data_IF_211847023231
#
_entry.id   IF_211847023231
#
_cell.length_a   1.000
_cell.length_b   1.000
_cell.length_c   1.000
_cell.angle_alpha   90.00
_cell.angle_beta   90.00
_cell.angle_gamma   90.00
#
_symmetry.space_group_name_H-M   'P 1'
#
loop_
_entity.id
_entity.type
_entity.pdbx_description
1 polymer ?
#
# COMPACT_ATOMS: atom_id res chain seq x y z
N UNK A 1 1.85 14.55 -24.36
CA UNK A 1 2.73 15.65 -25.17
C UNK A 1 3.93 15.69 -24.12
N UNK A 2 3.83 15.69 -22.49
CA UNK A 2 5.23 16.05 -21.83
C UNK A 2 5.88 14.92 -21.20
N UNK A 3 4.61 13.55 -21.06
CA UNK A 3 5.73 12.97 -20.70
C UNK A 3 6.50 12.01 -21.25
N UNK A 4 6.01 12.19 -22.75
CA UNK A 4 6.55 10.95 -23.93
C UNK A 4 8.02 12.15 -23.97
N UNK A 5 8.38 13.64 -23.78
CA UNK A 5 9.61 14.38 -23.58
C UNK A 5 10.19 14.41 -22.18
N UNK A 6 9.96 13.86 -21.41
CA UNK A 6 10.46 13.54 -19.84
C UNK A 6 10.99 11.81 -20.18
N UNK A 7 10.33 11.08 -20.54
CA UNK A 7 10.95 9.54 -20.96
C UNK A 7 12.51 9.59 -22.07
N UNK A 8 11.93 10.37 -22.96
CA UNK A 8 13.47 10.49 -23.90
C UNK A 8 14.64 11.10 -23.61
N UNK A 9 14.23 12.45 -22.58
CA UNK A 9 15.15 13.14 -21.66
C UNK A 9 15.66 12.21 -20.58
N UNK A 10 14.62 11.27 -20.03
CA UNK A 10 15.58 10.52 -19.14
C UNK A 10 16.65 8.87 -19.31
N UNK A 11 15.84 8.81 -20.84
CA UNK A 11 16.91 7.77 -21.41
C UNK A 11 18.66 8.26 -21.86
N UNK A 12 17.91 9.85 -22.32
CA UNK A 12 19.91 10.56 -22.64
C UNK A 12 20.49 10.47 -22.13
N UNK A 13 19.46 11.28 -20.67
CA UNK A 13 20.52 11.65 -18.84
C UNK A 13 21.08 9.95 -18.65
N UNK A 14 20.36 9.15 -18.87
CA UNK A 14 21.04 7.29 -18.48
C UNK A 14 22.30 7.28 -19.35
N UNK A 15 21.97 7.36 -20.12
CA UNK A 15 23.54 6.96 -21.67
C UNK A 15 24.18 8.13 -20.92
N UNK A 16 24.48 9.63 -20.88
CA UNK A 16 25.44 10.02 -20.66
C UNK A 16 25.99 10.08 -19.42
N UNK A 17 25.05 10.21 -18.55
CA UNK A 17 25.88 10.19 -16.94
C UNK A 17 25.73 8.96 -15.69
N UNK A 18 24.64 7.83 -16.78
CA UNK A 18 24.89 7.04 -15.89
C UNK A 18 25.37 5.40 -16.61
N UNK A 19 26.06 5.72 -17.77
CA UNK A 19 26.29 4.52 -18.52
C UNK A 19 25.37 3.54 -19.28
N UNK A 20 24.14 3.73 -19.44
CA UNK A 20 23.06 3.59 -19.64
C UNK A 20 21.98 2.48 -18.38
N UNK A 21 22.65 2.86 -17.02
CA UNK A 21 22.33 1.94 -16.03
C UNK A 21 21.18 3.06 -15.40
N UNK A 22 19.59 2.53 -14.83
CA UNK A 22 19.25 2.84 -13.61
C UNK A 22 20.13 3.28 -12.45
N UNK A 23 19.84 4.44 -11.71
CA UNK A 23 20.14 4.40 -10.75
C UNK A 23 19.61 3.69 -9.39
N UNK A 24 20.89 2.91 -9.01
CA UNK A 24 19.85 2.06 -7.49
C UNK A 24 19.94 3.14 -6.13
N UNK A 25 19.49 4.30 -6.27
CA UNK A 25 19.08 5.26 -5.33
C UNK A 25 18.16 5.96 -5.08
N UNK A 26 17.32 6.75 -4.62
CA UNK A 26 15.92 7.26 -4.20
C UNK A 26 16.60 8.80 -4.78
N UNK A 27 17.67 9.56 -4.35
CA UNK A 27 18.30 10.79 -4.39
C UNK A 27 18.67 10.87 -6.28
N UNK A 28 19.40 9.91 -6.54
CA UNK A 28 19.78 9.94 -8.22
C UNK A 28 18.36 9.97 -8.53
N UNK A 29 17.42 8.71 -8.24
CA UNK A 29 16.41 8.70 -9.46
C UNK A 29 15.79 10.00 -9.51
N UNK A 30 15.54 10.73 -7.92
CA UNK A 30 14.96 11.75 -8.23
C UNK A 30 15.58 13.21 -8.81
N UNK A 31 16.91 13.12 -9.44
CA UNK A 31 17.52 13.56 -10.34
C UNK A 31 16.93 14.06 -11.93
N UNK A 32 16.22 12.77 -12.08
CA UNK A 32 15.98 12.12 -13.77
C UNK A 32 14.78 13.52 -13.61
N UNK A 33 14.61 13.48 -15.14
CA UNK A 33 13.48 14.29 -15.57
C UNK A 33 11.93 13.91 -15.35
N UNK A 34 11.14 14.04 -14.41
CA UNK A 34 9.56 13.67 -14.10
C UNK A 34 9.95 13.13 -12.95
N UNK A 35 11.01 12.88 -12.70
CA UNK A 35 10.52 11.50 -11.29
C UNK A 35 10.64 12.58 -9.92
N UNK A 36 9.75 12.26 -9.59
CA UNK A 36 9.44 12.34 -8.12
C UNK A 36 9.73 11.54 -6.96
N UNK A 37 9.82 11.55 -5.68
CA UNK A 37 9.80 10.64 -5.16
C UNK A 37 8.93 9.56 -4.83
N UNK A 38 8.01 9.61 -5.18
CA UNK A 38 7.02 8.54 -5.59
C UNK A 38 7.83 7.80 -6.14
N UNK A 39 7.71 8.37 -7.50
CA UNK A 39 8.75 8.06 -8.65
C UNK A 39 10.04 6.69 -8.77
N UNK A 40 10.76 7.64 -7.27
CA UNK A 40 11.88 6.91 -7.14
C UNK A 40 11.86 5.36 -6.01
N UNK A 41 10.63 5.86 -5.17
CA UNK A 41 10.45 4.54 -4.31
C UNK A 41 10.24 2.99 -4.99
N UNK A 42 8.83 3.67 -5.81
CA UNK A 42 8.19 3.01 -6.78
C UNK A 42 9.69 1.64 -7.35
N UNK A 43 10.56 2.73 -8.22
CA UNK A 43 11.32 1.54 -9.20
C UNK A 43 12.30 0.84 -8.35
N UNK A 44 12.77 1.68 -7.03
CA UNK A 44 13.95 1.04 -6.17
C UNK A 44 12.93 -0.26 -5.66
N UNK A 45 11.53 -0.56 -4.68
CA UNK A 45 10.91 -1.40 -4.73
C UNK A 45 10.50 -2.68 -5.49
N UNK A 46 10.52 -1.70 -7.06
CA UNK A 46 9.86 -2.83 -7.89
C UNK A 46 10.94 -3.63 -8.61
N UNK A 47 11.98 -2.62 -9.36
CA UNK A 47 12.82 -2.98 -10.06
C UNK A 47 14.33 -3.57 -9.28
N UNK A 48 14.15 -3.26 -7.89
CA UNK A 48 15.42 -3.83 -7.18
C UNK A 48 15.04 -4.31 -5.65
N UNK A 49 13.97 -4.58 -5.60
CA UNK A 49 13.46 -5.32 -4.58
C UNK A 49 13.76 -4.71 -2.81
N UNK A 50 14.18 -3.19 -3.27
CA UNK A 50 14.76 -2.30 -2.33
C UNK A 50 13.52 -1.41 -1.71
N UNK A 51 12.76 -1.68 -1.11
CA UNK A 51 12.14 -0.79 -0.01
C UNK A 51 12.57 0.19 0.61
N UNK A 52 12.88 1.34 -0.01
CA UNK A 52 13.20 2.66 0.94
C UNK A 52 12.42 3.13 1.08
N UNK A 53 11.45 3.27 1.13
CA UNK A 53 10.20 4.15 1.74
C UNK A 53 8.73 3.83 1.22
N UNK A 54 7.92 4.12 1.73
CA UNK A 54 6.49 3.45 1.70
C UNK A 54 5.49 4.45 0.16
N UNK A 55 5.78 3.57 -0.69
CA UNK A 55 4.99 4.27 -1.88
C UNK A 55 3.99 4.72 -1.61
N UNK A 56 3.56 6.51 -1.87
CA UNK A 56 2.33 7.15 -1.10
C UNK A 56 1.64 7.79 -2.70
N UNK A 57 0.48 7.31 -2.87
CA UNK A 57 -0.37 8.49 -3.94
C UNK A 57 -1.60 8.32 -3.84
N UNK A 58 -2.13 8.91 -4.59
CA UNK A 58 -3.69 9.49 -4.36
C UNK A 58 -4.25 8.12 -3.60
N UNK A 59 -4.37 6.89 -3.41
CA UNK A 59 -5.15 6.04 -3.37
C UNK A 59 -4.47 6.08 -1.92
N UNK A 60 -3.05 6.17 -1.67
CA UNK A 60 -2.84 5.58 -0.23
C UNK A 60 -2.71 6.58 0.57
N UNK A 61 -2.76 7.56 0.21
CA UNK A 61 -2.70 8.91 0.98
C UNK A 61 -4.79 9.53 1.20
N UNK A 62 -5.24 9.36 0.59
CA UNK A 62 -6.91 9.10 0.83
C UNK A 62 -7.28 8.24 1.61
N UNK A 63 -6.90 6.86 1.72
CA UNK A 63 -7.15 5.97 2.27
C UNK A 63 -6.71 5.93 4.07
N UNK A 64 -4.99 6.14 4.21
CA UNK A 64 -4.56 6.84 5.32
C UNK A 64 -5.37 7.74 6.37
N UNK A 65 -5.83 8.90 5.25
CA UNK A 65 -6.61 10.08 6.08
C UNK A 65 -8.14 9.43 6.31
N UNK A 66 -9.05 8.31 5.54
CA UNK A 66 -9.97 8.41 5.74
C UNK A 66 -9.75 7.06 7.26
N UNK A 67 -8.77 6.52 7.70
CA UNK A 67 -8.85 5.37 8.88
C UNK A 67 -8.09 6.35 9.99
N UNK A 68 -8.05 7.40 9.77
CA UNK A 68 -7.71 8.37 10.59
C UNK A 68 -5.93 7.74 11.30
N UNK A 69 -5.13 7.33 10.35
CA UNK A 69 -3.50 6.66 10.79
C UNK A 69 -2.82 8.37 10.05
N UNK A 70 -3.12 9.35 9.41
CA UNK A 70 -2.36 10.27 9.56
C UNK A 70 -3.20 11.60 9.67
N UNK A 71 -3.02 12.44 10.84
CA UNK A 71 -3.41 13.56 11.27
C UNK A 71 -3.94 14.43 10.01
N UNK A 72 -4.76 14.81 9.12
CA UNK A 72 -4.98 15.50 8.45
C UNK A 72 -4.37 17.05 8.12
N UNK A 73 -4.49 17.15 9.44
CA UNK A 73 -3.84 18.77 9.77
C UNK A 73 -2.49 19.06 9.71
N UNK A 74 -2.11 17.60 9.91
CA UNK A 74 -0.20 17.85 9.48
C UNK A 74 -0.07 16.86 8.10
N UNK A 75 -0.55 15.74 7.84
CA UNK A 75 -0.24 15.33 6.64
C UNK A 75 -1.14 16.06 5.22
N UNK A 76 -0.72 17.03 4.85
CA UNK A 76 -1.29 17.92 3.71
C UNK A 76 -0.90 17.17 2.27
N UNK A 77 0.09 16.42 2.38
CA UNK A 77 1.09 16.20 1.26
C UNK A 77 1.26 14.14 0.92
N UNK A 78 1.36 13.66 0.36
CA UNK A 78 1.79 12.51 -0.15
C UNK A 78 3.01 12.16 0.83
N UNK A 79 4.07 13.38 0.43
CA UNK A 79 5.11 13.10 1.33
C UNK A 79 5.08 12.75 2.93
N UNK A 80 4.20 14.04 3.51
CA UNK A 80 3.79 14.04 4.55
C UNK A 80 3.00 12.63 5.71
N UNK A 81 2.43 11.99 4.42
CA UNK A 81 1.59 10.74 5.11
C UNK A 81 2.61 9.63 4.77
N UNK A 82 3.46 9.47 3.84
CA UNK A 82 4.97 8.41 4.13
C UNK A 82 5.16 8.90 4.95
N UNK A 83 5.87 9.94 5.40
CA UNK A 83 6.67 9.88 6.65
C UNK A 83 5.52 9.24 8.11
N UNK A 84 4.67 10.23 8.25
CA UNK A 84 3.52 9.66 9.07
C UNK A 84 2.96 7.88 9.10
N UNK A 85 3.41 7.40 8.09
CA UNK A 85 3.05 5.98 7.73
C UNK A 85 4.44 5.41 8.47
N UNK A 86 5.48 5.56 8.31
CA UNK A 86 6.83 4.97 8.14
C UNK A 86 7.24 4.87 9.90
N UNK A 87 6.98 6.01 10.65
CA UNK A 87 6.94 5.95 11.95
C UNK A 87 6.64 5.25 12.99
N UNK A 88 5.54 4.23 12.35
CA UNK A 88 4.85 3.10 13.33
C UNK A 88 4.43 2.09 12.50
N UNK A 89 4.62 1.64 11.15
CA UNK A 89 4.22 0.71 10.32
C UNK A 89 5.71 -0.24 10.15
N UNK A 90 5.46 -1.39 10.34
CA UNK A 90 7.00 -2.36 10.21
C UNK A 90 6.96 -2.63 8.55
N UNK A 91 8.67 -2.34 8.91
CA UNK A 91 8.96 -2.15 7.70
C UNK A 91 9.17 -3.34 6.35
N UNK A 92 9.06 -4.49 6.38
CA UNK A 92 8.28 -5.40 6.23
C UNK A 92 7.29 -5.57 5.51
N UNK A 93 6.12 -4.75 5.70
CA UNK A 93 4.85 -4.45 5.40
C UNK A 93 4.97 -3.11 4.58
N UNK A 94 6.13 -2.85 3.94
CA UNK A 94 5.71 -1.42 3.60
C UNK A 94 5.73 -1.50 1.69
N UNK A 95 5.82 -2.87 0.94
CA UNK A 95 5.82 -2.86 -0.43
C UNK A 95 4.74 -3.16 -0.82
N UNK A 96 4.32 -4.40 0.69
CA UNK A 96 2.37 -5.35 -0.04
C UNK A 96 1.66 -3.79 0.66
N UNK A 97 1.96 -3.04 1.47
CA UNK A 97 0.76 -2.41 1.83
C UNK A 97 0.68 -1.23 0.98
N UNK A 98 1.73 -1.13 -0.09
CA UNK A 98 1.18 -0.06 -1.21
C UNK A 98 0.09 -0.58 -2.78
N UNK A 99 0.62 -1.96 -2.52
CA UNK A 99 0.00 -2.70 -3.64
C UNK A 99 -1.95 -3.00 -2.83
N UNK A 100 -1.71 -3.36 -1.70
CA UNK A 100 -3.02 -3.83 -1.27
C UNK A 100 -3.94 -2.83 -1.12
N UNK A 101 -3.34 -1.73 -0.90
CA UNK A 101 -4.34 -0.23 -0.44
C UNK A 101 -5.05 0.21 -1.83
N UNK A 102 -4.06 -0.17 -2.48
CA UNK A 102 -3.88 0.58 -3.92
C UNK A 102 -5.23 -0.52 -4.99
N UNK A 103 -5.00 -1.48 -4.55
CA UNK A 103 -6.01 -2.31 -5.15
C UNK A 103 -7.85 -2.39 -4.22
N UNK A 104 -7.45 -2.56 -2.93
CA UNK A 104 -8.68 -2.13 -2.40
C UNK A 104 -9.45 -0.58 -2.70
N UNK A 105 -8.43 0.19 -3.06
CA UNK A 105 -9.64 1.81 -3.02
C UNK A 105 -9.88 1.94 -4.72
N UNK A 106 -9.50 1.06 -5.43
CA UNK A 106 -9.87 0.75 -6.63
C UNK A 106 -11.16 0.01 -6.43
N UNK A 107 -11.40 -0.74 -5.93
CA UNK A 107 -12.84 -2.15 -6.26
C UNK A 107 -13.51 -1.40 -4.44
N UNK A 108 -13.42 -0.79 -3.23
CA UNK A 108 -14.51 -0.95 -2.29
C UNK A 108 -14.31 0.33 -1.53
N UNK A 109 -13.04 0.90 -1.40
CA UNK A 109 -12.53 2.06 -0.46
C UNK A 109 -12.76 3.65 -1.47
N UNK A 110 -13.52 3.48 -3.05
CA UNK A 110 -13.35 4.45 -4.07
C UNK A 110 -13.31 5.66 -3.52
N UNK A 111 -13.06 6.88 -4.33
CA UNK A 111 -13.14 8.18 -4.09
C UNK A 111 -14.48 8.72 -3.77
N UNK A 112 -15.42 8.25 -4.70
CA UNK A 112 -17.21 9.00 -4.26
C UNK A 112 -17.71 7.32 -4.15
N UNK A 113 -18.62 7.73 -3.12
CA UNK A 113 -19.74 6.14 -2.98
C UNK A 113 -18.44 5.00 -2.63
N UNK A 114 -17.86 5.29 -1.76
CA UNK A 114 -17.38 3.90 -0.82
C UNK A 114 -18.27 3.17 -0.59
N UNK A 115 -18.37 1.78 -1.22
CA UNK A 115 -19.14 0.75 -0.74
C UNK A 115 -18.60 0.33 0.45
N UNK A 116 -19.32 0.55 1.40
CA UNK A 116 -19.15 0.66 3.09
C UNK A 116 -19.65 -0.65 3.38
N UNK A 117 -21.16 -1.04 2.55
CA UNK A 117 -21.77 -1.96 3.36
C UNK A 117 -21.23 -3.19 3.39
N UNK A 118 -20.26 -3.77 2.13
CA UNK A 118 -18.92 -4.58 1.93
C UNK A 118 -18.10 -4.77 2.59
N UNK A 119 -17.27 -3.40 2.93
CA UNK A 119 -16.10 -3.24 3.56
C UNK A 119 -15.89 -3.93 4.92
N UNK A 120 -14.97 -4.96 4.64
CA UNK A 120 -14.11 -5.61 5.34
C UNK A 120 -13.76 -5.36 6.68
N UNK A 121 -13.71 -3.54 6.63
CA UNK A 121 -13.15 -2.62 7.55
C UNK A 121 -14.09 -1.80 7.85
N UNK A 122 -15.40 -2.01 8.09
CA UNK A 122 -16.77 -1.23 8.35
C UNK A 122 -16.28 -0.94 9.65
N UNK A 123 -16.56 -1.89 10.12
CA UNK A 123 -16.67 -2.10 11.76
C UNK A 123 -15.53 -0.98 12.87
N UNK A 124 -14.21 -0.90 12.12
CA UNK A 124 -13.52 -0.40 12.51
C UNK A 124 -13.07 1.49 11.72
N UNK A 125 -13.59 1.07 11.09
CA UNK A 125 -13.34 2.49 10.18
C UNK A 125 -14.21 3.88 10.73
N UNK A 126 -13.13 4.92 10.65
CA UNK A 126 -13.31 6.13 11.34
C UNK A 126 -14.47 6.98 10.21
N UNK A 127 -13.88 6.54 9.41
CA UNK A 127 -15.16 7.33 7.69
C UNK A 127 -16.32 7.10 7.29
N UNK A 128 -16.25 5.64 8.07
CA UNK A 128 -17.72 4.92 7.10
C UNK A 128 -18.54 5.43 7.07
N UNK A 129 -19.35 5.20 6.05
CA UNK A 129 -20.56 6.06 5.93
C UNK A 129 -21.50 5.35 6.28
N UNK A 130 -21.56 3.87 6.79
CA UNK A 130 -22.77 3.53 7.53
C UNK A 130 -22.10 3.04 8.81
N UNK A 131 -22.86 2.70 9.89
CA UNK A 131 -22.24 1.86 11.13
C UNK A 131 -23.03 1.10 11.08
N UNK A 132 -22.27 -0.21 10.79
CA UNK A 132 -22.87 -1.49 11.18
C UNK A 132 -22.27 -2.12 11.97
N UNK A 133 -23.21 -2.48 13.08
CA UNK A 133 -22.93 -3.38 13.96
C UNK A 133 -21.91 -4.29 14.04
N UNK A 134 -20.54 -4.47 15.16
CA UNK A 134 -19.82 -5.52 14.44
C UNK A 134 -20.67 -7.14 14.47
N UNK A 135 -20.39 -7.25 13.38
CA UNK A 135 -20.73 -9.23 13.59
C UNK A 135 -19.75 -9.68 14.38
N UNK A 136 -21.03 -10.46 15.53
CA UNK A 136 -19.60 -11.60 16.16
C UNK A 136 -18.68 -11.69 15.66
N UNK A 137 -17.77 -13.22 16.00
CA UNK A 137 -16.92 -13.62 15.08
C UNK A 137 -18.11 -15.40 15.29
N UNK A 138 -18.24 -15.45 14.41
CA UNK A 138 -19.30 -16.72 14.20
C UNK A 138 -17.96 -17.97 14.14
N UNK A 139 -18.44 -18.17 15.49
CA UNK A 139 -17.44 -19.42 15.75
C UNK A 139 -17.47 -20.65 15.11
N UNK A 140 -16.88 -20.68 14.21
CA UNK A 140 -16.48 -22.05 13.11
C UNK A 140 -16.39 -23.15 13.69
N UNK A 141 -17.38 -23.95 13.54
CA UNK A 141 -17.74 -24.88 14.40
C UNK A 141 -17.41 -26.07 13.61
N UNK A 142 -16.47 -25.90 12.47
CA UNK A 142 -15.69 -26.32 11.61
C UNK A 142 -14.47 -27.46 11.80
N UNK A 143 -13.47 -26.16 12.85
CA UNK A 143 -11.99 -26.79 13.40
C UNK A 143 -12.27 -27.61 14.32
N UNK A 144 -13.38 -27.72 15.35
CA UNK A 144 -13.95 -28.83 16.02
C UNK A 144 -14.02 -30.34 15.54
N UNK A 145 -14.45 -30.44 14.17
CA UNK A 145 -14.86 -31.52 13.73
C UNK A 145 -13.89 -32.16 12.73
N UNK A 146 -12.56 -31.49 12.47
CA UNK A 146 -11.34 -31.81 12.01
C UNK A 146 -10.04 -32.35 13.17
N UNK A 147 -10.66 -31.94 14.04
CA UNK A 147 -9.25 -32.24 15.52
C UNK A 147 -10.42 -34.03 15.66
N UNK A 148 -11.94 -33.78 15.98
CA UNK A 148 -12.14 -34.86 16.77
C UNK A 148 -11.96 -36.66 15.34
N UNK A 149 -11.78 -36.35 14.22
CA UNK A 149 -12.11 -37.18 12.95
C UNK A 149 -10.43 -37.51 13.15
N UNK A 150 -9.05 -36.82 13.18
CA UNK A 150 -7.83 -37.11 13.31
C UNK A 150 -7.39 -37.91 14.78
N UNK A 151 -8.23 -37.95 15.92
CA UNK A 151 -8.06 -38.34 16.83
C UNK A 151 -8.43 -39.90 16.77
N UNK A 152 -9.65 -40.07 16.20
CA UNK A 152 -10.39 -41.33 16.10
C UNK A 152 -9.62 -42.64 15.37
N UNK A 153 -8.26 -42.50 14.17
CA UNK A 153 -7.60 -42.61 13.37
C UNK A 153 -5.94 -43.23 14.07
N UNK A 154 -5.61 -42.76 15.73
CA UNK A 154 -4.67 -43.29 16.10
C UNK A 154 -4.45 -44.08 17.46
N UNK A 155 -5.52 -45.09 16.99
CA UNK A 155 -5.48 -46.11 18.61
C UNK A 155 -6.08 -47.53 17.84
N UNK A 156 -5.56 -48.25 16.97
CA UNK A 156 -5.84 -49.39 17.34
C UNK A 156 -4.77 -50.41 16.43
N UNK A 157 -4.29 -51.44 17.71
CA UNK A 157 -3.16 -51.83 17.92
C UNK A 157 -2.21 -53.12 17.31
#
# INVERSE_FOLDING_TARGET
>A
RTKAKHVQRVAQVLLDRYRGRVPCSATELTKLPGVGPKVAHLVLSVSYGVDSGIVVDTHVHRFAGRLHWTDPRRARTPEHTRAALESFLPRELWGDLTVDVIGFCQTVCTPVNPKCETCTLNSMCPSSAIRVEPRSPRSDSREEQEQSSISALAYEP
#
